data_IF_026916462302
#
_entry.id   IF_026916462302
#
_cell.length_a   1.000
_cell.length_b   1.000
_cell.length_c   1.000
_cell.angle_alpha   90.00
_cell.angle_beta   90.00
_cell.angle_gamma   90.00
#
_symmetry.space_group_name_H-M   'P 1'
#
loop_
_entity.id
_entity.type
_entity.pdbx_description
1 polymer ?
#
# COMPACT_ATOMS: atom_id res chain seq x y z
N UNK A 1 8.96 -9.05 3.91
CA UNK A 1 7.46 -9.39 3.80
C UNK A 1 7.09 -8.09 4.33
N UNK A 2 6.27 -7.40 3.06
CA UNK A 2 6.06 -6.22 3.06
C UNK A 2 4.58 -5.77 3.77
N UNK A 3 4.20 -4.72 4.52
CA UNK A 3 3.08 -4.80 5.29
C UNK A 3 1.58 -4.76 4.42
N UNK A 4 1.80 -5.20 2.92
CA UNK A 4 0.83 -5.41 2.31
C UNK A 4 0.97 -6.41 1.80
N UNK A 5 1.12 -7.52 1.80
CA UNK A 5 0.91 -8.68 1.84
C UNK A 5 1.01 -9.20 3.34
N UNK A 6 1.00 -8.53 4.49
CA UNK A 6 0.34 -8.95 5.78
C UNK A 6 -0.94 -8.74 5.99
N UNK A 7 -1.53 -7.38 5.31
CA UNK A 7 -2.69 -6.75 5.63
C UNK A 7 -3.54 -6.92 4.39
N UNK A 8 -3.12 -7.54 3.15
CA UNK A 8 -3.72 -6.91 2.40
C UNK A 8 -4.07 -5.55 1.71
N UNK A 9 -4.24 -5.10 0.45
CA UNK A 9 -3.94 -4.21 -0.17
C UNK A 9 -5.32 -3.00 0.01
N UNK A 10 -6.52 -4.25 0.37
CA UNK A 10 -7.87 -3.52 0.07
C UNK A 10 -7.90 -3.18 1.65
N UNK A 11 -7.54 -4.01 2.53
CA UNK A 11 -7.42 -3.76 3.76
C UNK A 11 -6.76 -2.40 4.37
N UNK A 12 -5.13 -2.50 3.36
CA UNK A 12 -4.74 -1.09 4.21
C UNK A 12 -5.17 0.06 3.60
N UNK A 13 -5.84 0.59 2.65
CA UNK A 13 -6.41 1.29 2.07
C UNK A 13 -7.48 1.87 3.30
N UNK A 14 -8.71 0.70 3.11
CA UNK A 14 -9.61 0.93 4.41
C UNK A 14 -8.98 1.14 5.26
N UNK A 15 -7.91 0.94 6.10
CA UNK A 15 -7.41 1.50 7.31
C UNK A 15 -6.91 2.88 7.08
N UNK A 16 -5.99 3.22 6.27
CA UNK A 16 -5.55 4.43 6.00
C UNK A 16 -6.54 5.84 5.65
N UNK A 17 -7.72 5.49 5.17
CA UNK A 17 -8.82 6.35 5.07
C UNK A 17 -9.62 6.48 6.53
N UNK A 18 -9.82 5.25 7.16
CA UNK A 18 -10.74 5.08 8.39
C UNK A 18 -9.39 6.04 9.55
N UNK A 19 -8.06 6.09 9.49
CA UNK A 19 -6.87 6.84 10.42
C UNK A 19 -7.38 8.25 10.11
N UNK A 20 -7.23 8.44 8.66
CA UNK A 20 -7.19 9.98 8.23
C UNK A 20 -8.75 10.67 8.59
N UNK A 21 -9.67 9.77 8.72
CA UNK A 21 -10.68 10.58 9.11
C UNK A 21 -10.99 10.68 10.43
N UNK A 22 -10.15 9.88 11.23
CA UNK A 22 -10.04 10.12 12.83
C UNK A 22 -8.91 11.14 13.57
N UNK A 23 -8.11 11.37 12.03
CA UNK A 23 -6.95 12.17 12.34
C UNK A 23 -5.89 11.95 12.90
N UNK A 24 -5.37 10.57 12.68
CA UNK A 24 -4.43 10.18 13.69
C UNK A 24 -2.78 10.76 12.86
N UNK A 25 -2.02 11.26 13.80
CA UNK A 25 -1.10 11.85 12.42
C UNK A 25 -0.54 10.33 12.24
N UNK A 26 0.80 10.40 11.35
CA UNK A 26 1.89 9.86 10.63
C UNK A 26 2.35 9.07 11.18
N UNK A 27 3.10 9.93 12.82
CA UNK A 27 3.89 9.64 13.77
C UNK A 27 3.58 8.02 14.34
N UNK A 28 2.25 8.01 14.63
CA UNK A 28 1.48 7.30 15.74
C UNK A 28 1.83 5.81 15.59
N UNK A 29 2.42 4.99 15.99
CA UNK A 29 2.23 3.46 15.87
C UNK A 29 0.95 3.03 16.28
N UNK A 30 0.73 1.93 15.12
CA UNK A 30 -0.63 1.12 15.26
C UNK A 30 -0.17 -0.13 15.20
N UNK A 31 -1.16 -1.17 15.24
CA UNK A 31 -1.01 -2.27 15.55
C UNK A 31 -2.39 -3.29 14.99
N UNK A 32 -2.79 -3.18 14.02
CA UNK A 32 -4.06 -4.50 13.92
C UNK A 32 -3.81 -5.77 14.29
N UNK A 33 -4.96 -6.21 15.13
CA UNK A 33 -5.06 -7.57 15.73
C UNK A 33 -6.42 -7.97 15.92
N UNK A 34 -6.55 -9.23 15.20
CA UNK A 34 -8.19 -9.66 15.26
C UNK A 34 -8.92 -8.50 14.00
N UNK A 35 -8.11 -7.98 13.25
CA UNK A 35 -8.96 -7.19 12.16
C UNK A 35 -9.48 -5.79 12.84
N UNK A 36 -8.79 -5.21 14.17
CA UNK A 36 -9.38 -4.13 14.99
C UNK A 36 -7.80 -3.65 14.80
N UNK A 37 -7.87 -2.12 14.51
CA UNK A 37 -7.11 -1.20 14.66
C UNK A 37 -7.02 -0.43 16.27
N UNK A 38 -5.49 -0.28 16.80
CA UNK A 38 -5.29 0.53 18.02
C UNK A 38 -4.10 1.02 17.92
N UNK A 39 -4.30 1.96 18.94
CA UNK A 39 -2.72 2.26 18.92
C UNK A 39 -1.82 1.69 19.91
N UNK A 40 -0.70 1.66 19.79
CA UNK A 40 0.39 0.61 19.95
C UNK A 40 1.82 1.26 20.01
N UNK A 41 2.69 0.85 21.37
CA UNK A 41 3.90 1.00 21.08
C UNK A 41 4.93 -0.06 19.92
N UNK A 42 4.00 -0.91 19.31
CA UNK A 42 4.51 -2.01 18.90
C UNK A 42 3.85 -1.96 17.46
N UNK A 43 4.27 -2.13 16.28
CA UNK A 43 3.72 -2.22 15.21
C UNK A 43 4.35 -1.19 14.00
N UNK A 44 3.56 -0.16 13.13
CA UNK A 44 3.90 0.31 11.75
C UNK A 44 3.56 1.52 12.54
N UNK A 45 3.88 2.56 11.77
CA UNK A 45 3.11 3.76 12.01
C UNK A 45 2.11 4.30 10.63
N UNK A 46 1.24 5.40 10.32
CA UNK A 46 0.45 5.86 9.79
C UNK A 46 1.13 6.23 8.97
N UNK A 47 2.42 6.84 8.42
CA UNK A 47 3.25 7.15 7.34
C UNK A 47 3.40 6.14 6.79
N UNK A 48 4.20 4.41 7.30
CA UNK A 48 4.57 3.61 7.38
C UNK A 48 3.60 2.90 6.37
N UNK A 49 2.13 2.75 7.27
CA UNK A 49 1.01 2.38 6.22
C UNK A 49 1.23 2.65 4.94
N UNK A 50 1.09 4.51 4.89
CA UNK A 50 0.78 5.20 3.53
C UNK A 50 1.94 4.70 2.48
N UNK A 51 3.20 4.66 3.24
CA UNK A 51 4.78 4.53 2.34
C UNK A 51 4.41 3.01 1.59
N UNK A 52 4.13 2.31 2.59
CA UNK A 52 3.83 0.54 1.65
C UNK A 52 2.35 0.40 0.88
N UNK A 53 1.14 1.39 1.30
CA UNK A 53 0.13 1.45 0.15
C UNK A 53 0.99 2.32 -1.52
N UNK A 54 1.64 3.08 -1.04
CA UNK A 54 2.14 3.93 -2.44
C UNK A 54 3.09 2.79 -3.10
N UNK A 55 4.18 2.39 -2.56
CA UNK A 55 4.84 1.60 -2.75
C UNK A 55 4.89 0.34 -3.99
N UNK A 56 3.59 -0.32 -3.38
CA UNK A 56 2.33 -1.22 -4.16
C UNK A 56 1.80 -0.54 -5.09
N UNK A 57 1.30 0.26 -5.40
CA UNK A 57 0.70 1.16 -6.22
C UNK A 57 1.21 1.31 -7.07
N UNK A 58 2.95 1.75 -7.51
CA UNK A 58 3.95 1.99 -7.58
C UNK A 58 4.78 0.96 -8.37
N UNK A 59 4.58 -0.36 -7.48
CA UNK A 59 4.75 -1.50 -7.95
C UNK A 59 3.77 -2.17 -8.63
N UNK A 60 2.94 -1.34 -9.49
CA UNK A 60 1.95 -1.66 -10.51
C UNK A 60 3.06 -3.13 -11.34
N UNK A 61 2.53 -4.18 -11.14
CA UNK A 61 3.05 -4.93 -11.92
C UNK A 61 2.90 -5.13 -13.52
N UNK A 62 3.46 -4.21 -14.21
CA UNK A 62 3.51 -4.02 -15.30
C UNK A 62 3.87 -5.02 -16.31
N UNK A 63 2.51 -6.09 -15.79
CA UNK A 63 2.20 -7.25 -17.17
C UNK A 63 1.91 -6.76 -18.20
N UNK A 64 1.59 -5.40 -18.65
CA UNK A 64 0.37 -5.42 -19.88
C UNK A 64 1.45 -3.68 -20.63
N UNK A 65 2.51 -3.90 -20.34
CA UNK A 65 3.68 -2.85 -20.90
C UNK A 65 3.44 -2.80 -22.60
N UNK A 66 2.96 -4.12 -23.21
CA UNK A 66 2.41 -4.07 -24.61
C UNK A 66 0.95 -3.56 -25.00
N UNK A 67 0.34 -3.53 -23.81
CA UNK A 67 -0.72 -2.64 -23.89
C UNK A 67 -0.71 -0.73 -23.72
N UNK A 68 0.25 -0.47 -23.19
CA UNK A 68 0.63 1.04 -23.31
C UNK A 68 1.83 1.35 -24.12
N UNK A 69 1.98 0.76 -25.19
CA UNK A 69 2.83 1.16 -26.45
C UNK A 69 2.08 1.31 -27.18
N UNK A 70 1.77 2.59 -28.46
CA UNK A 70 1.42 2.68 -29.41
C UNK A 70 1.06 1.56 -30.15
N UNK A 71 0.70 1.33 -30.93
CA UNK A 71 0.52 -0.46 -32.14
C UNK A 71 1.61 -0.31 -32.87
N UNK A 72 2.54 0.88 -33.07
CA UNK A 72 3.35 0.84 -34.61
C UNK A 72 5.03 0.65 -33.71
N UNK A 73 4.75 0.98 -32.19
CA UNK A 73 6.35 0.57 -31.21
C UNK A 73 6.58 -0.94 -31.45
N UNK A 74 7.70 -1.49 -32.01
CA UNK A 74 7.96 -2.90 -31.77
C UNK A 74 9.12 -2.31 -30.55
N UNK A 75 8.56 -3.95 -30.04
CA UNK A 75 9.43 -4.54 -28.92
C UNK A 75 10.30 -5.38 -29.41
N UNK A 76 11.86 -5.12 -29.08
CA UNK A 76 13.02 -5.85 -29.91
C UNK A 76 13.13 -6.45 -28.61
N UNK A 77 13.46 -8.01 -28.72
CA UNK A 77 13.70 -8.72 -27.54
C UNK A 77 14.70 -9.38 -28.21
N UNK A 78 15.89 -9.51 -27.11
CA UNK A 78 17.84 -9.51 -27.34
C UNK A 78 17.75 -10.82 -27.37
#
# INVERSE_FOLDING_TARGET
MNLIEKLGLENAKALDGMLQKHGVPESWKIAVINGVWQRSSVGFTHGELRAAIADHDRTDYVSDIRNHIAPTTKVIER
#
